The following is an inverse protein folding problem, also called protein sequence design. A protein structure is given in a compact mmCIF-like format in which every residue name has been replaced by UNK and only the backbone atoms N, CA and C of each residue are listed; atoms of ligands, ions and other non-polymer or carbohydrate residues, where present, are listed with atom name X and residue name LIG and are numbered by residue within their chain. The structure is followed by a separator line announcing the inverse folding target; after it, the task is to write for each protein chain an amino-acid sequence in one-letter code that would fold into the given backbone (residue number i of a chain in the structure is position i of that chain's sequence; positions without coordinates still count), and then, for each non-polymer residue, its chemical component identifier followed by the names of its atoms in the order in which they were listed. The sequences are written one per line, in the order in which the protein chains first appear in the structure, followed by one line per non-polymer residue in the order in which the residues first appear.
data_IF_056929411060
#
_entry.id   IF_056929411060
#
_cell.length_a   1.000
_cell.length_b   1.000
_cell.length_c   1.000
_cell.angle_alpha   90.00
_cell.angle_beta   90.00
_cell.angle_gamma   90.00
#
_symmetry.space_group_name_H-M   'P 1'
#
loop_
_entity.id
_entity.type
_entity.pdbx_description
1 polymer ?
#
# COMPACT_ATOMS: atom_id res chain seq x y z
N UNK A 1 -0.58 -6.26 37.23
CA UNK A 1 -1.21 -6.53 35.83
C UNK A 1 -2.05 -5.13 35.38
N UNK A 2 -1.92 -4.05 35.34
CA UNK A 2 -2.44 -2.98 34.69
C UNK A 2 -1.64 -1.61 35.01
N UNK A 3 -0.48 -0.53 34.26
CA UNK A 3 -1.19 0.35 33.34
C UNK A 3 -0.53 0.42 32.05
N UNK A 4 0.59 -0.08 31.88
CA UNK A 4 1.28 0.22 30.40
C UNK A 4 0.42 -0.83 28.97
N UNK A 5 -0.18 -1.59 29.27
CA UNK A 5 -0.99 -2.43 28.45
C UNK A 5 -2.23 -1.16 27.84
N UNK A 6 -2.82 -1.04 28.87
CA UNK A 6 -4.01 0.37 28.50
C UNK A 6 -3.32 1.74 27.09
N UNK A 7 -2.51 1.33 27.94
CA UNK A 7 -1.60 3.02 27.16
C UNK A 7 -1.02 2.58 26.17
N UNK A 8 -0.58 1.43 25.39
CA UNK A 8 -0.22 0.73 24.12
C UNK A 8 -1.61 0.60 23.90
N UNK A 9 -2.61 0.21 23.72
CA UNK A 9 -3.68 0.31 22.95
C UNK A 9 -4.77 1.42 22.88
N UNK A 10 -4.24 2.56 23.64
CA UNK A 10 -4.97 3.44 23.18
C UNK A 10 -3.38 4.37 22.27
N UNK A 11 -2.38 4.10 22.62
CA UNK A 11 -1.53 4.41 21.57
C UNK A 11 -2.07 3.68 19.89
N UNK A 12 -2.07 2.40 19.58
CA UNK A 12 -2.59 1.76 19.14
C UNK A 12 -3.57 2.24 18.16
N UNK A 13 -4.22 2.61 18.71
CA UNK A 13 -5.59 3.03 18.50
C UNK A 13 -5.89 4.39 17.77
N UNK A 14 -4.90 5.74 18.35
CA UNK A 14 -4.90 6.54 17.78
C UNK A 14 -3.90 6.67 16.74
N UNK A 15 -3.00 5.49 16.16
CA UNK A 15 -2.26 5.76 14.99
C UNK A 15 -2.71 5.10 13.98
N UNK A 16 -3.55 4.03 14.66
CA UNK A 16 -4.36 3.35 13.15
C UNK A 16 -5.42 4.29 13.26
N UNK A 17 -6.04 4.85 13.36
CA UNK A 17 -7.23 5.99 13.14
C UNK A 17 -6.61 7.24 12.13
N UNK A 18 -5.34 7.62 12.27
CA UNK A 18 -4.46 8.67 11.43
C UNK A 18 -3.97 7.92 10.37
N UNK A 19 -3.35 6.79 10.12
CA UNK A 19 -3.17 5.91 9.38
C UNK A 19 -4.09 5.69 7.82
N UNK A 20 -5.33 5.33 8.65
CA UNK A 20 -6.81 4.72 7.76
C UNK A 20 -6.72 6.01 6.75
N UNK A 21 -6.50 7.21 7.15
CA UNK A 21 -6.85 8.23 6.14
C UNK A 21 -5.79 8.79 5.20
N UNK A 22 -4.39 8.07 5.21
CA UNK A 22 -3.44 8.24 4.98
C UNK A 22 -3.25 7.72 2.60
N UNK A 23 -3.90 6.52 2.77
CA UNK A 23 -3.99 6.10 1.82
C UNK A 23 -5.08 6.71 0.83
N UNK A 24 -6.25 6.39 1.02
CA UNK A 24 -7.42 6.76 0.50
C UNK A 24 -7.43 8.72 0.31
N UNK A 25 -6.36 9.17 0.95
CA UNK A 25 -6.64 10.36 0.92
C UNK A 25 -5.11 10.70 0.06
N UNK A 26 -4.20 10.08 -0.27
CA UNK A 26 -3.25 10.03 -1.57
C UNK A 26 -3.90 9.60 -2.66
N UNK A 27 -4.67 8.04 -2.75
CA UNK A 27 -5.53 8.25 -4.05
C UNK A 27 -6.27 9.34 -4.51
N UNK A 28 -7.10 9.97 -3.40
CA UNK A 28 -8.01 11.14 -4.15
C UNK A 28 -7.29 12.13 -4.64
N UNK A 29 -6.43 12.45 -3.79
CA UNK A 29 -5.19 14.02 -4.52
C UNK A 29 -4.41 13.22 -5.90
N UNK A 30 -4.07 12.27 -6.13
CA UNK A 30 -4.00 11.55 -7.32
C UNK A 30 -4.90 11.73 -8.33
N UNK A 31 -6.43 11.06 -7.82
CA UNK A 31 -7.33 11.24 -8.96
C UNK A 31 -7.81 12.83 -9.14
N UNK A 32 -7.29 13.85 -8.72
CA UNK A 32 -7.23 14.77 -9.22
C UNK A 32 -6.66 15.85 -9.73
N UNK A 33 -5.53 15.33 -10.12
CA UNK A 33 -4.33 15.60 -10.57
C UNK A 33 -3.48 14.57 -12.34
N UNK A 34 -4.56 13.71 -12.50
CA UNK A 34 -3.94 12.59 -13.17
C UNK A 34 -5.56 11.83 -14.08
N UNK A 35 -5.36 11.86 -14.83
CA UNK A 35 -6.50 11.12 -15.95
C UNK A 35 -6.79 9.61 -16.02
N UNK A 36 -7.65 9.81 -16.25
CA UNK A 36 -8.10 7.43 -15.64
C UNK A 36 -7.48 6.75 -16.21
N UNK A 37 -7.15 7.07 -17.24
CA UNK A 37 -5.58 6.11 -18.02
C UNK A 37 -4.57 6.15 -17.07
N UNK A 38 -4.03 7.00 -16.50
CA UNK A 38 -3.05 7.37 -16.33
C UNK A 38 -2.82 7.18 -14.20
N UNK A 39 -4.43 6.59 -13.70
CA UNK A 39 -4.16 6.84 -12.08
C UNK A 39 -4.00 5.26 -11.95
N UNK A 40 -3.77 4.06 -12.57
CA UNK A 40 -3.39 3.11 -12.60
C UNK A 40 -1.77 2.88 -12.16
N UNK A 41 -1.39 3.58 -13.42
CA UNK A 41 0.62 3.69 -12.87
C UNK A 41 0.76 4.60 -11.84
N UNK A 42 -0.16 5.76 -11.50
CA UNK A 42 -0.03 6.39 -10.49
C UNK A 42 0.02 5.84 -9.04
N UNK A 43 -1.25 4.77 -9.08
CA UNK A 43 -1.42 4.11 -7.54
C UNK A 43 -0.60 3.01 -7.46
N UNK A 44 0.11 2.40 -8.75
CA UNK A 44 0.81 1.55 -8.70
C UNK A 44 2.45 1.77 -8.17
N UNK A 45 2.86 3.11 -8.78
CA UNK A 45 4.36 3.70 -8.13
C UNK A 45 4.08 4.35 -6.16
N UNK A 46 2.74 4.60 -5.70
CA UNK A 46 2.66 4.55 -4.52
C UNK A 46 2.68 3.50 -3.85
N UNK A 47 2.07 2.13 -4.26
CA UNK A 47 1.73 0.98 -3.75
C UNK A 47 3.46 0.45 -3.71
N UNK A 48 4.18 0.86 -4.89
CA UNK A 48 5.52 0.16 -4.72
C UNK A 48 6.53 0.94 -3.81
N UNK A 49 6.21 2.10 -3.30
CA UNK A 49 6.71 3.00 -1.82
C UNK A 49 6.47 2.44 -0.75
N UNK A 50 4.90 1.40 -0.27
CA UNK A 50 4.45 0.49 0.27
C UNK A 50 5.61 -0.34 0.66
N UNK A 51 5.84 -1.11 -0.29
CA UNK A 51 6.75 -2.08 -0.48
C UNK A 51 8.11 -2.38 -0.26
N UNK A 52 8.37 -1.00 -0.74
CA UNK A 52 10.43 0.05 -0.44
C UNK A 52 10.24 -0.26 1.02
N UNK A 53 8.95 0.50 1.87
CA UNK A 53 8.63 1.01 3.13
C UNK A 53 9.17 -0.61 3.85
N UNK A 54 8.96 -1.48 3.66
CA UNK A 54 8.86 -2.88 4.53
C UNK A 54 10.35 -3.21 3.90
N UNK A 55 10.99 -2.95 3.08
CA UNK A 55 12.46 -3.24 3.02
C UNK A 55 13.55 -2.32 3.73
N UNK A 56 13.07 -1.31 4.06
CA UNK A 56 14.17 -0.01 4.62
C UNK A 56 13.42 -0.13 6.22
N UNK A 57 12.70 -0.53 6.73
CA UNK A 57 12.06 -0.62 7.98
C UNK A 57 12.84 -1.38 8.78
N UNK A 58 12.83 -2.42 8.41
CA UNK A 58 13.70 -3.71 8.49
C UNK A 58 15.27 -3.55 8.63
N UNK A 59 15.34 -2.62 7.95
CA UNK A 59 16.95 -2.10 7.56
C UNK A 59 17.16 -1.15 8.67
N UNK A 60 16.49 -0.44 9.43
CA UNK A 60 16.26 0.70 9.99
C UNK A 60 16.17 -0.13 11.45
N UNK A 61 15.33 -1.15 11.50
CA UNK A 61 15.32 -1.63 12.85
C UNK A 61 16.47 -2.35 13.28
N UNK A 62 17.14 -2.67 12.00
CA UNK A 62 18.37 -3.59 12.78
C UNK A 62 19.53 -2.71 12.82
N UNK A 63 19.53 -1.80 12.17
CA UNK A 63 21.09 -0.72 12.68
C UNK A 63 20.49 -0.08 13.79
N UNK A 64 19.20 0.35 14.29
CA UNK A 64 19.02 0.78 15.97
C UNK A 64 18.99 -0.26 16.81
N UNK A 65 18.71 -1.87 16.74
CA UNK A 65 18.52 -2.64 17.59
C UNK A 65 20.06 -2.67 17.94
N UNK A 66 20.90 -3.21 16.79
CA UNK A 66 22.28 -3.05 17.47
C UNK A 66 23.49 -2.51 17.67
N UNK A 67 23.41 -0.98 17.56
CA UNK A 67 23.92 0.28 17.77
C UNK A 67 23.42 0.86 18.93
N UNK A 68 22.07 1.05 19.32
CA UNK A 68 21.29 1.82 20.05
C UNK A 68 21.16 1.53 21.64
N UNK A 69 21.78 0.28 22.08
CA UNK A 69 20.90 -0.51 23.20
C UNK A 69 21.81 0.20 24.16
N UNK A 70 21.51 0.72 25.30
CA UNK A 70 22.19 1.45 26.56
C UNK A 70 22.61 3.09 26.15
N UNK A 71 22.50 3.48 24.85
CA UNK A 71 22.74 4.85 23.94
C UNK A 71 21.47 5.92 25.46
N UNK A 72 22.16 6.54 25.82
CA UNK A 72 21.61 7.92 26.95
C UNK A 72 20.75 7.20 27.94
N UNK A 73 21.43 5.96 28.29
CA UNK A 73 20.52 5.27 29.44
C UNK A 73 19.53 4.70 28.83
N UNK A 74 19.04 4.50 27.48
CA UNK A 74 17.58 4.26 27.08
C UNK A 74 17.57 2.73 26.55
N UNK A 75 16.42 1.70 26.55
CA UNK A 75 16.71 0.96 25.81
C UNK A 75 16.94 1.36 24.39
N UNK A 76 16.94 0.18 23.42
CA UNK A 76 17.21 -0.13 21.79
C UNK A 76 15.62 0.64 21.27
N UNK A 77 14.74 -0.29 21.73
CA UNK A 77 13.43 -0.02 20.86
C UNK A 77 13.02 1.33 21.06
N UNK A 78 12.94 2.07 22.09
CA UNK A 78 12.76 3.48 22.12
C UNK A 78 13.49 4.07 21.18
N UNK A 79 14.87 4.03 21.03
CA UNK A 79 15.14 4.94 19.73
C UNK A 79 14.57 4.73 18.26
N UNK A 80 13.90 3.29 18.50
CA UNK A 80 13.44 3.14 17.50
C UNK A 80 12.13 3.85 17.09
N UNK A 81 11.16 4.11 17.71
CA UNK A 81 10.66 5.32 17.83
C UNK A 81 10.72 6.95 17.65
N UNK A 82 11.69 7.15 18.21
CA UNK A 82 12.38 8.50 18.30
C UNK A 82 12.76 8.51 17.01
N UNK A 83 13.59 7.98 16.33
CA UNK A 83 14.52 8.10 14.68
C UNK A 83 13.25 7.64 13.57
N UNK A 84 12.25 6.68 13.76
CA UNK A 84 11.28 6.64 13.11
C UNK A 84 9.87 7.87 12.75
N UNK A 85 10.05 8.16 14.06
CA UNK A 85 8.90 9.11 14.17
C UNK A 85 9.42 10.88 14.09
N UNK A 86 11.11 11.29 14.16
CA UNK A 86 11.52 12.84 13.82
C UNK A 86 11.20 12.32 12.25
N UNK A 87 11.80 11.47 12.13
CA UNK A 87 11.85 11.31 10.34
C UNK A 87 10.68 11.53 9.79
N UNK A 88 9.50 10.73 9.86
CA UNK A 88 8.41 10.78 9.62
C UNK A 88 7.53 12.11 9.91
N UNK A 89 8.35 13.14 10.76
CA UNK A 89 7.96 14.69 11.28
C UNK A 89 8.52 15.48 9.73
N UNK A 90 9.88 15.12 9.61
CA UNK A 90 10.54 15.88 8.84
C UNK A 90 10.06 15.78 7.58
N UNK A 91 9.08 14.89 6.86
CA UNK A 91 8.77 14.41 5.49
C UNK A 91 7.72 15.14 5.45
N UNK A 92 6.70 15.04 6.82
CA UNK A 92 5.38 15.70 6.89
C UNK A 92 5.86 17.24 6.48
N UNK A 93 6.66 17.57 7.19
CA UNK A 93 7.31 19.05 7.30
C UNK A 93 6.83 19.71 5.63
N UNK A 94 8.77 18.69 5.06
CA UNK A 94 8.88 19.11 3.58
C UNK A 94 7.58 19.07 2.73
N UNK A 95 6.88 17.81 3.03
CA UNK A 95 5.25 17.81 2.07
C UNK A 95 4.54 18.90 1.94
N UNK A 96 4.59 19.65 3.14
CA UNK A 96 3.75 20.75 3.29
C UNK A 96 3.83 21.76 2.32
N UNK A 97 5.24 21.86 2.14
CA UNK A 97 5.47 22.67 0.78
C UNK A 97 5.66 22.20 -0.73
N UNK A 98 5.97 20.91 -0.94
CA UNK A 98 6.34 20.31 -1.94
C UNK A 98 4.97 19.76 -2.49
N UNK A 99 3.91 19.02 -1.67
CA UNK A 99 2.74 18.41 -2.15
C UNK A 99 2.00 19.73 -2.47
N UNK A 100 1.32 20.03 -3.70
CA UNK A 100 0.16 20.75 -4.14
C UNK A 100 -1.21 20.34 -3.73
N UNK A 101 -2.36 21.40 -3.27
CA UNK A 101 -3.58 21.14 -3.11
C UNK A 101 -4.10 21.01 -4.19
N UNK A 102 -5.38 21.17 -4.33
CA UNK A 102 -6.21 20.93 -5.79
C UNK A 102 -5.75 21.73 -6.83
N UNK A 103 -6.00 21.42 -7.75
CA UNK A 103 -5.86 21.98 -9.53
C UNK A 103 -6.02 23.69 -9.27
N UNK A 104 -7.97 23.70 -8.98
CA UNK A 104 -8.37 24.95 -8.66
C UNK A 104 -7.55 26.04 -7.77
N UNK A 105 -7.21 25.53 -6.72
CA UNK A 105 -7.03 26.00 -5.48
C UNK A 105 -5.30 26.39 -5.43
N UNK A 106 -4.79 25.45 -6.07
CA UNK A 106 -3.36 25.31 -5.97
C UNK A 106 -2.30 26.72 -6.90
N UNK A 107 -1.49 27.56 -6.00
CA UNK A 107 -0.41 28.25 -6.61
C UNK A 107 0.63 28.20 -5.73
N UNK A 108 1.62 27.13 -6.08
CA UNK A 108 2.92 26.75 -5.78
C UNK A 108 3.66 27.51 -6.45
N UNK A 109 5.04 28.10 -5.87
CA UNK A 109 5.47 28.99 -6.43
C UNK A 109 6.68 27.78 -7.71
N UNK A 110 6.42 26.86 -8.08
CA UNK A 110 7.06 26.01 -8.68
C UNK A 110 5.99 25.77 -9.95
N UNK A 111 4.76 26.13 -10.38
CA UNK A 111 3.65 25.67 -11.25
C UNK A 111 3.56 26.96 -11.38
N UNK A 112 3.78 26.81 -13.07
CA UNK A 112 3.38 28.25 -13.59
C UNK A 112 1.82 28.19 -14.24
N UNK A 113 1.28 29.32 -13.97
CA UNK A 113 -0.46 29.27 -14.18
C UNK A 113 -0.67 28.85 -15.51
N UNK A 114 0.36 28.37 -16.52
CA UNK A 114 0.03 27.56 -18.06
C UNK A 114 -0.10 26.25 -17.70
N UNK A 115 0.72 25.33 -16.81
CA UNK A 115 0.78 24.40 -16.16
C UNK A 115 -0.62 23.96 -15.67
N UNK A 116 -0.78 24.66 -14.46
CA UNK A 116 -2.31 24.67 -13.80
C UNK A 116 -3.67 24.66 -14.63
N UNK A 117 -3.68 25.67 -15.34
CA UNK A 117 -4.96 26.17 -16.52
C UNK A 117 -4.67 24.38 -17.74
N UNK A 118 -3.32 23.79 -17.96
CA UNK A 118 -3.39 22.54 -18.97
C UNK A 118 -3.73 21.59 -17.95
N UNK A 119 -3.69 20.93 -17.13
CA UNK A 119 -4.20 20.16 -15.72
C UNK A 119 -5.63 20.29 -15.54
N UNK A 120 -6.04 21.18 -15.40
CA UNK A 120 -7.36 21.25 -14.97
C UNK A 120 -8.21 21.49 -16.80
N UNK A 121 -7.92 21.79 -17.93
CA UNK A 121 -8.47 21.63 -19.05
C UNK A 121 -8.46 19.84 -19.01
N UNK A 122 -7.37 19.18 -19.02
CA UNK A 122 -7.13 17.55 -19.19
C UNK A 122 -7.99 17.06 -18.59
N UNK A 123 -8.39 17.72 -17.14
CA UNK A 123 -9.32 16.81 -15.86
C UNK A 123 -10.49 16.63 -16.80
N UNK A 124 -10.94 18.48 -16.95
CA UNK A 124 -12.40 18.38 -17.73
C UNK A 124 -12.45 18.03 -18.74
N UNK A 125 -11.93 17.76 -19.86
CA UNK A 125 -11.89 16.96 -21.46
C UNK A 125 -12.20 15.29 -20.53
N UNK A 126 -11.00 14.88 -19.44
CA UNK A 126 -11.66 13.02 -18.79
C UNK A 126 -12.74 12.57 -18.19
N UNK A 127 -13.02 14.17 -17.77
CA UNK A 127 -14.49 14.24 -16.75
C UNK A 127 -15.37 14.32 -17.75
N UNK A 128 -15.61 14.49 -18.81
CA UNK A 128 -16.68 15.01 -20.22
C UNK A 128 -16.54 13.63 -20.76
N UNK A 129 -15.36 12.97 -20.85
CA UNK A 129 -15.32 11.28 -21.28
C UNK A 129 -16.13 10.38 -20.42
N UNK A 130 -15.91 10.62 -19.60
CA UNK A 130 -16.47 9.34 -18.76
C UNK A 130 -18.24 10.34 -17.71
N UNK A 131 -18.30 10.94 -18.03
CA UNK A 131 -19.57 11.42 -17.73
C UNK A 131 -20.55 11.89 -19.09
N UNK A 132 -22.09 11.41 -18.69
CA UNK A 132 -23.25 11.62 -19.46
C UNK A 132 -24.05 12.22 -18.43
N UNK A 133 -23.92 11.83 -16.91
CA UNK A 133 -24.65 11.67 -15.96
C UNK A 133 -24.56 12.93 -15.02
N UNK A 134 -25.49 13.47 -13.81
CA UNK A 134 -25.27 14.63 -13.35
C UNK A 134 -24.66 14.13 -11.72
N UNK A 135 -23.96 14.49 -10.93
CA UNK A 135 -23.27 14.39 -9.54
C UNK A 135 -25.00 13.98 -8.60
N UNK A 136 -24.79 12.40 -8.57
CA UNK A 136 -25.98 11.82 -7.21
C UNK A 136 -25.34 12.38 -5.69
N UNK A 137 -26.17 12.05 -4.88
CA UNK A 137 -26.13 12.69 -3.50
C UNK A 137 -25.25 11.22 -3.26
N UNK A 138 -24.59 11.73 -2.34
CA UNK A 138 -23.65 10.69 -1.22
C UNK A 138 -24.18 9.62 -0.64
N UNK A 139 -25.26 10.15 -0.66
CA UNK A 139 -26.61 8.88 -0.15
C UNK A 139 -26.91 8.06 -1.09
N UNK A 140 -27.40 8.22 -1.88
CA UNK A 140 -27.84 7.63 -3.46
C UNK A 140 -26.39 6.81 -3.90
N UNK A 141 -25.50 7.43 -3.81
CA UNK A 141 -23.84 6.37 -4.23
C UNK A 141 -23.96 5.68 -2.99
N UNK A 142 -23.88 5.75 -2.11
CA UNK A 142 -23.91 4.14 -0.98
C UNK A 142 -24.68 3.43 -1.14
N UNK A 143 -25.74 3.69 -1.42
CA UNK A 143 -26.81 2.11 -1.80
C UNK A 143 -26.57 1.80 -2.74
N UNK A 144 -26.39 2.27 -4.11
CA UNK A 144 -25.82 1.94 -5.19
C UNK A 144 -24.41 1.28 -5.32
N UNK A 145 -23.47 1.46 -4.66
CA UNK A 145 -22.27 0.77 -4.32
C UNK A 145 -22.90 -0.48 -3.07
N UNK A 146 -23.42 -0.92 -2.44
CA UNK A 146 -23.50 -1.74 -1.57
C UNK A 146 -24.82 -2.63 -2.72
N UNK A 147 -25.35 -2.64 -3.10
CA UNK A 147 -26.62 -3.34 -3.77
C UNK A 147 -25.57 -3.97 -5.00
N UNK A 148 -24.54 -3.32 -5.61
CA UNK A 148 -23.60 -4.14 -6.65
C UNK A 148 -22.83 -5.33 -6.30
N UNK A 149 -23.44 -6.34 -7.02
CA UNK A 149 -22.24 -7.33 -6.53
C UNK A 149 -21.04 -7.37 -6.80
N UNK A 150 -20.20 -6.44 -8.26
CA UNK A 150 -18.96 -6.29 -8.37
C UNK A 150 -18.40 -5.92 -7.29
N UNK A 151 -18.78 -4.94 -6.53
CA UNK A 151 -18.50 -4.65 -4.93
C UNK A 151 -17.82 -5.63 -4.28
N UNK A 152 -18.84 -6.07 -3.61
CA UNK A 152 -18.72 -7.64 -3.21
C UNK A 152 -17.46 -8.42 -3.32
N UNK A 153 -17.85 -9.05 -5.23
CA UNK A 153 -17.03 -9.60 -5.78
C UNK A 153 -15.44 -9.48 -5.23
N UNK A 154 -15.04 -8.12 -5.79
CA UNK A 154 -14.25 -7.31 -5.37
C UNK A 154 -13.22 -7.09 -3.98
N UNK A 155 -14.37 -7.28 -3.06
CA UNK A 155 -13.75 -6.71 -1.75
C UNK A 155 -13.79 -7.93 -1.19
N UNK A 156 -14.10 -8.91 -1.65
CA UNK A 156 -13.54 -10.89 -1.23
C UNK A 156 -12.48 -10.74 -1.70
N UNK A 157 -12.15 -10.49 -2.99
CA UNK A 157 -10.90 -10.90 -3.85
C UNK A 157 -9.95 -10.13 -3.15
N UNK A 158 -10.17 -9.00 -2.67
CA UNK A 158 -9.17 -8.18 -2.06
C UNK A 158 -9.13 -8.61 -0.83
N UNK A 159 -10.18 -8.83 0.08
CA UNK A 159 -9.93 -9.52 1.28
C UNK A 159 -8.36 -11.07 1.25
N UNK A 160 -9.21 -11.84 0.05
CA UNK A 160 -8.12 -12.88 0.20
C UNK A 160 -6.48 -12.52 0.04
N UNK A 161 -6.74 -11.67 -0.83
CA UNK A 161 -5.08 -10.87 -1.58
C UNK A 161 -4.63 -10.22 -0.10
N UNK A 162 -5.32 -9.16 1.11
CA UNK A 162 -4.77 -9.02 2.35
C UNK A 162 -4.30 -10.08 3.13
N UNK A 163 -5.06 -11.41 3.56
CA UNK A 163 -4.71 -12.22 3.83
C UNK A 163 -3.31 -13.26 2.88
N UNK A 164 -3.25 -13.12 1.69
CA UNK A 164 -2.19 -13.75 1.44
C UNK A 164 -0.68 -12.86 1.36
N UNK A 165 -0.98 -11.23 1.72
CA UNK A 165 0.48 -10.54 2.14
C UNK A 165 0.13 -10.16 3.91
N UNK A 166 -0.40 -10.73 4.70
CA UNK A 166 -0.19 -10.31 5.98
C UNK A 166 0.67 -11.23 6.42
N UNK A 167 1.42 -11.99 5.61
CA UNK A 167 2.79 -13.32 6.17
C UNK A 167 3.62 -11.64 6.52
N UNK A 168 3.38 -10.48 5.85
CA UNK A 168 4.50 -9.74 6.28
C UNK A 168 4.54 -9.77 7.61
N UNK A 169 3.87 -9.15 8.48
CA UNK A 169 3.80 -9.04 10.10
C UNK A 169 4.81 -10.13 10.33
N UNK A 170 5.29 -10.85 10.04
CA UNK A 170 6.29 -12.21 10.52
C UNK A 170 7.31 -12.33 10.09
N UNK A 171 7.15 -11.77 8.55
CA UNK A 171 8.86 -12.08 7.66
C UNK A 171 9.73 -11.98 8.37
N UNK A 172 10.18 -11.07 9.59
CA UNK A 172 11.41 -10.86 10.57
C UNK A 172 11.32 -12.19 11.39
N UNK A 173 9.99 -12.50 11.70
CA UNK A 173 10.38 -14.06 12.25
C UNK A 173 11.08 -15.56 11.52
N UNK A 174 10.24 -14.71 10.54
CA UNK A 174 10.59 -16.28 9.06
C UNK A 174 12.38 -16.16 9.00
N UNK A 175 12.61 -14.99 8.43
CA UNK A 175 13.99 -14.65 8.43
C UNK A 175 14.74 -14.96 9.46
N UNK A 176 14.86 -14.92 10.92
CA UNK A 176 15.32 -15.41 12.39
C UNK A 176 15.18 -16.66 11.98
N UNK A 177 14.51 -17.54 11.37
CA UNK A 177 14.45 -18.95 11.53
C UNK A 177 15.46 -19.59 10.60
N UNK A 178 16.49 -18.57 9.54
CA UNK A 178 17.20 -19.54 8.50
C UNK A 178 18.72 -19.27 9.98
N UNK A 179 18.74 -19.14 10.87
CA UNK A 179 19.52 -19.39 11.66
C UNK A 179 20.89 -18.64 11.56
N UNK A 180 20.98 -17.16 11.25
CA UNK A 180 21.83 -16.29 11.07
C UNK A 180 21.09 -14.97 11.89
N UNK A 181 22.68 -14.29 12.86
CA UNK A 181 22.28 -13.45 13.68
C UNK A 181 20.89 -12.55 13.53
N UNK A 182 20.55 -11.79 14.52
CA UNK A 182 19.13 -11.18 14.49
C UNK A 182 19.70 -9.69 13.60
N UNK A 183 20.30 -9.23 13.41
CA UNK A 183 21.08 -8.03 12.82
C UNK A 183 21.09 -8.32 10.96
N UNK A 184 21.56 -9.64 11.06
CA UNK A 184 21.56 -9.92 9.49
C UNK A 184 20.37 -10.29 9.15
N UNK A 185 19.49 -11.42 10.22
CA UNK A 185 18.54 -11.80 9.67
C UNK A 185 17.54 -10.88 9.00
N UNK A 186 17.09 -9.78 9.58
CA UNK A 186 16.50 -8.40 9.57
C UNK A 186 17.17 -7.94 8.50
N UNK A 187 18.58 -8.05 8.12
CA UNK A 187 19.05 -7.14 6.60
C UNK A 187 18.68 -7.76 5.45
N UNK A 188 18.20 -9.83 5.69
CA UNK A 188 18.42 -10.08 4.94
C UNK A 188 16.62 -9.72 4.24
N UNK A 189 15.54 -9.06 4.56
CA UNK A 189 14.45 -9.36 4.89
C UNK A 189 14.12 -8.07 3.50
N UNK A 190 15.54 -7.07 3.39
CA UNK A 190 15.34 -6.06 2.40
C UNK A 190 15.03 -6.27 0.88
N UNK A 191 16.26 -7.45 0.96
CA UNK A 191 16.00 -7.73 -1.04
C UNK A 191 14.89 -8.38 -1.55
N UNK A 192 14.41 -9.17 -0.72
CA UNK A 192 13.28 -9.75 -1.52
C UNK A 192 12.18 -8.67 -1.20
N UNK A 193 11.72 -7.50 -0.82
CA UNK A 193 10.58 -6.57 -0.73
C UNK A 193 11.42 -5.88 -1.79
N UNK A 194 12.71 -5.48 -2.06
CA UNK A 194 13.48 -3.87 -3.16
C UNK A 194 13.03 -4.87 -4.44
N UNK A 195 13.29 -6.34 -4.35
CA UNK A 195 13.07 -7.12 -6.09
C UNK A 195 11.53 -7.16 -6.11
N UNK A 196 10.54 -7.38 -5.11
CA UNK A 196 9.55 -7.33 -5.24
C UNK A 196 8.88 -5.91 -6.05
N UNK A 197 9.19 -4.94 -5.04
CA UNK A 197 8.68 -3.40 -5.70
C UNK A 197 9.05 -3.37 -7.11
N UNK A 198 10.18 -3.71 -7.42
CA UNK A 198 10.51 -3.86 -9.14
C UNK A 198 9.87 -4.66 -9.78
N UNK A 199 9.54 -5.55 -9.35
CA UNK A 199 8.76 -6.96 -10.40
C UNK A 199 7.73 -6.28 -10.49
N UNK A 200 6.77 -5.58 -9.31
CA UNK A 200 5.24 -5.05 -9.04
C UNK A 200 4.94 -3.80 -10.05
N UNK A 201 5.92 -2.96 -9.95
CA UNK A 201 5.97 -1.90 -10.89
C UNK A 201 5.76 -2.28 -12.41
N UNK A 202 6.80 -3.17 -13.02
CA UNK A 202 6.97 -3.52 -13.88
C UNK A 202 5.80 -4.49 -14.58
N UNK A 203 5.16 -5.09 -14.24
CA UNK A 203 4.01 -6.20 -13.62
C UNK A 203 3.02 -5.24 -14.36
N UNK A 204 2.09 -4.01 -12.76
CA UNK A 204 1.72 -3.75 -12.94
C UNK A 204 1.30 -2.36 -14.08
N UNK A 205 2.37 -2.01 -14.94
CA UNK A 205 2.45 -1.49 -16.39
C UNK A 205 2.37 -2.30 -17.73
N UNK A 206 2.73 -3.51 -17.36
CA UNK A 206 2.24 -4.56 -18.59
C UNK A 206 1.43 -5.08 -18.56
N UNK A 207 0.31 -5.12 -17.29
CA UNK A 207 -1.25 -5.08 -16.70
C UNK A 207 -1.73 -4.23 -17.41
N UNK A 208 -1.52 -3.10 -17.27
CA UNK A 208 -1.83 -1.76 -17.71
C UNK A 208 -2.03 -2.05 -19.20
N UNK A 209 -0.75 -1.93 -20.00
CA UNK A 209 -0.53 -1.94 -21.08
C UNK A 209 -1.67 -3.06 -21.97
N UNK A 210 -1.76 -4.14 -21.75
CA UNK A 210 -2.01 -5.63 -22.45
C UNK A 210 -3.63 -5.75 -21.79
N UNK A 211 -4.15 -5.09 -21.49
CA UNK A 211 -5.22 -4.88 -20.29
C UNK A 211 -5.96 -5.89 -19.98
N UNK A 212 -4.99 -7.32 -19.78
CA UNK A 212 -5.39 -9.11 -19.20
C UNK A 212 -5.12 -8.96 -17.81
N UNK A 213 -5.82 -8.56 -17.00
CA UNK A 213 -5.91 -8.48 -15.32
C UNK A 213 -6.12 -9.69 -14.72
N UNK A 214 -6.86 -10.40 -15.75
CA UNK A 214 -7.36 -12.16 -14.99
C UNK A 214 -5.44 -12.54 -14.46
N UNK A 215 -4.62 -12.86 -15.54
CA UNK A 215 -3.37 -13.61 -15.47
C UNK A 215 -2.40 -12.17 -14.51
N UNK A 216 -2.24 -11.33 -15.06
CA UNK A 216 -1.42 -10.36 -13.84
C UNK A 216 -1.94 -10.04 -12.80
N UNK A 217 -2.98 -11.12 -12.15
CA UNK A 217 -3.39 -11.65 -10.46
C UNK A 217 -3.43 -12.83 -9.86
N UNK A 218 -3.98 -13.63 -11.25
CA UNK A 218 -3.24 -14.81 -10.75
C UNK A 218 -2.30 -15.62 -11.08
N UNK A 219 -1.22 -15.21 -11.88
CA UNK A 219 0.28 -15.60 -11.75
C UNK A 219 0.83 -15.32 -10.59
N UNK A 220 1.15 -14.07 -9.94
CA UNK A 220 1.82 -13.83 -8.57
C UNK A 220 1.45 -14.07 -7.79
N UNK A 221 0.24 -14.96 -7.63
CA UNK A 221 -0.60 -15.61 -6.25
C UNK A 221 -0.53 -16.93 -6.52
N UNK A 222 0.08 -17.81 -7.70
CA UNK A 222 0.38 -18.80 -8.12
C UNK A 222 2.18 -18.89 -7.24
N UNK A 223 2.77 -18.34 -7.79
CA UNK A 223 4.66 -17.97 -7.71
C UNK A 223 4.61 -18.37 -5.91
N UNK A 224 3.04 -16.94 -5.39
CA UNK A 224 3.18 -17.38 -3.95
C UNK A 224 2.96 -18.16 -3.62
N UNK A 225 2.55 -19.44 -3.90
CA UNK A 225 1.78 -20.51 -3.28
C UNK A 225 3.19 -21.67 -3.72
N UNK A 226 3.52 -21.40 -4.61
CA UNK A 226 5.25 -21.90 -4.77
C UNK A 226 6.07 -21.59 -3.33
N UNK A 227 6.33 -20.53 -3.44
CA UNK A 227 7.12 -19.79 -1.67
C UNK A 227 6.31 -20.42 -0.67
N UNK A 228 5.56 -20.46 -0.64
CA UNK A 228 4.60 -21.13 0.44
C UNK A 228 5.46 -22.52 0.76
N UNK A 229 4.75 -23.68 -0.66
CA UNK A 229 4.76 -24.76 -0.49
C UNK A 229 6.66 -25.07 -0.17
N UNK A 230 7.24 -24.45 -1.18
CA UNK A 230 8.62 -24.91 -0.67
C UNK A 230 9.30 -24.32 0.55
N UNK A 231 8.50 -23.48 1.13
CA UNK A 231 9.24 -23.01 2.81
C UNK A 231 8.73 -24.24 3.48
N UNK A 232 7.88 -24.70 3.31
CA UNK A 232 6.83 -26.14 4.47
C UNK A 232 7.44 -27.15 3.80
N UNK A 233 8.14 -27.52 2.71
CA UNK A 233 8.71 -28.86 2.10
C UNK A 233 10.50 -29.02 2.82
N UNK A 234 10.92 -27.77 2.91
CA UNK A 234 12.27 -28.09 2.97
C UNK A 234 12.63 -27.20 4.77
N UNK A 235 14.25 -27.53 5.35
CA UNK A 235 14.90 -27.13 6.09
C UNK A 235 16.10 -26.53 5.56
N UNK A 236 16.48 -26.23 4.06
CA UNK A 236 17.72 -26.15 3.84
C UNK A 236 17.36 -25.02 3.51
N UNK A 237 18.47 -23.71 4.10
CA UNK A 237 18.80 -22.54 4.11
C UNK A 237 18.37 -21.84 2.94
N UNK A 238 19.04 -21.77 1.69
CA UNK A 238 19.19 -21.61 0.83
C UNK A 238 17.91 -21.97 0.04
N UNK A 239 17.18 -22.69 0.23
CA UNK A 239 15.32 -23.43 -0.47
C UNK A 239 14.51 -22.32 0.29
N UNK A 240 15.04 -21.68 1.83
CA UNK A 240 13.92 -21.02 2.48
C UNK A 240 14.22 -19.67 2.29
N UNK A 241 15.54 -18.99 1.68
CA UNK A 241 15.47 -17.82 1.39
C UNK A 241 14.89 -17.52 -0.18
N UNK A 242 15.45 -18.40 -0.95
CA UNK A 242 14.43 -18.34 -2.00
C UNK A 242 12.74 -18.39 -1.82
N UNK A 243 12.21 -19.24 -1.27
CA UNK A 243 10.98 -19.04 -1.08
C UNK A 243 10.30 -17.93 -0.76
N UNK A 244 10.87 -16.91 0.09
CA UNK A 244 10.80 -15.44 0.40
C UNK A 244 10.78 -14.52 -0.87
N UNK A 245 11.51 -14.84 -1.60
CA UNK A 245 11.86 -13.89 -2.65
C UNK A 245 10.23 -14.51 -3.58
N UNK A 246 10.17 -15.95 -3.71
CA UNK A 246 8.60 -16.08 -4.40
C UNK A 246 7.45 -15.65 -3.76
N UNK A 247 7.39 -15.87 -2.40
CA UNK A 247 6.27 -15.38 -1.71
C UNK A 247 5.84 -13.99 -1.26
N UNK A 248 7.20 -13.16 -1.45
CA UNK A 248 6.39 -11.39 -1.71
C UNK A 248 6.19 -11.21 -3.25
N UNK A 249 6.38 -12.23 -4.30
CA UNK A 249 6.08 -11.64 -5.38
C UNK A 249 4.34 -11.45 -5.36
N UNK A 250 3.60 -11.84 -4.36
CA UNK A 250 2.41 -12.05 -4.03
C UNK A 250 1.51 -10.53 -4.03
N UNK A 251 3.09 -9.17 -3.52
CA UNK A 251 2.32 -8.29 -4.06
C UNK A 251 1.92 -7.47 -5.13
N UNK A 252 2.89 -8.14 -6.30
CA UNK A 252 1.97 -7.69 -7.95
C UNK A 252 0.60 -7.49 -8.30
N UNK A 253 0.17 -8.90 -7.19
CA UNK A 253 -1.41 -9.17 -7.41
C UNK A 253 -1.87 -7.88 -7.07
N UNK A 254 -1.73 -7.79 -5.79
CA UNK A 254 -2.14 -6.50 -5.17
C UNK A 254 -1.84 -5.46 -5.88
N UNK A 255 -1.00 -4.76 -6.04
CA UNK A 255 -0.97 -3.48 -7.15
C UNK A 255 -1.64 -3.77 -8.07
N UNK A 256 -1.76 -4.70 -9.16
CA UNK A 256 -2.97 -4.96 -10.46
C UNK A 256 -4.21 -4.76 -9.91
N UNK A 257 -4.30 -4.92 -9.02
CA UNK A 257 -6.04 -5.24 -8.52
C UNK A 257 -6.02 -4.26 -7.57
N UNK A 258 -5.67 -3.22 -6.73
CA UNK A 258 -5.60 -1.52 -6.93
C UNK A 258 -5.97 -0.64 -8.11
N UNK A 259 -4.54 -1.00 -8.90
CA UNK A 259 -5.50 -0.34 -10.43
C UNK A 259 -6.52 -0.68 -11.48
N UNK A 260 -6.99 -1.81 -10.97
CA UNK A 260 -8.06 -2.76 -11.81
C UNK A 260 -9.76 -2.15 -10.58
N UNK A 261 -9.26 -1.95 -9.33
CA UNK A 261 -10.11 -1.02 -8.71
C UNK A 261 -10.41 0.14 -8.88
N UNK A 262 -9.77 0.64 -8.96
CA UNK A 262 -10.00 2.45 -9.61
C UNK A 262 -10.56 2.39 -10.87
N UNK A 263 -10.24 1.24 -11.99
CA UNK A 263 -11.11 1.20 -13.58
C UNK A 263 -12.46 0.77 -13.38
N UNK A 264 -12.63 -0.30 -11.86
CA UNK A 264 -14.25 -0.93 -12.43
C UNK A 264 -15.25 -0.06 -12.26
N UNK A 265 -15.65 1.03 -11.00
CA UNK A 265 -16.37 1.36 -11.26
C UNK A 265 -16.08 3.21 -11.66
N UNK A 266 -15.92 3.71 -13.23
CA UNK A 266 -16.31 4.75 -13.62
C UNK A 266 -17.15 5.74 -13.29
N UNK A 267 -18.52 5.48 -13.08
CA UNK A 267 -19.38 6.20 -12.82
C UNK A 267 -20.79 5.39 -12.00
N UNK A 268 -21.37 6.61 -11.21
CA UNK A 268 -21.41 8.04 -10.60
C UNK A 268 -20.57 8.03 -9.99
N UNK A 269 -19.52 9.80 -9.68
CA UNK A 269 -18.13 9.29 -8.46
C UNK A 269 -18.66 9.47 -7.15
N UNK A 270 -19.71 9.46 -6.58
CA UNK A 270 -20.09 8.91 -5.40
C UNK A 270 -20.27 7.48 -5.52
N UNK A 271 -21.08 6.88 -5.97
CA UNK A 271 -21.19 5.52 -6.01
C UNK A 271 -19.29 4.30 -5.86
N UNK A 272 -18.49 5.58 -6.92
CA UNK A 272 -16.87 5.04 -6.83
C UNK A 272 -16.12 5.17 -5.69
N UNK A 273 -16.18 6.45 -5.35
CA UNK A 273 -15.63 6.84 -3.83
C UNK A 273 -16.34 6.35 -2.21
N UNK A 274 -17.68 5.85 -2.49
CA UNK A 274 -18.68 4.75 -1.62
C UNK A 274 -17.39 3.40 -1.97
N UNK A 275 -17.47 3.15 -3.28
CA UNK A 275 -17.13 1.37 -3.71
C UNK A 275 -15.89 1.50 -2.81
N UNK A 276 -14.77 2.28 -3.20
CA UNK A 276 -13.55 2.53 -3.21
C UNK A 276 -13.31 2.25 -1.24
N UNK A 277 -13.69 2.75 -0.81
CA UNK A 277 -13.61 3.16 0.71
C UNK A 277 -14.35 1.99 1.67
N UNK A 278 -15.42 1.27 0.54
CA UNK A 278 -15.83 -0.05 1.24
C UNK A 278 -14.82 -1.25 1.51
N UNK A 279 -14.42 -1.13 -0.27
CA UNK A 279 -13.89 -2.67 -0.51
C UNK A 279 -11.97 -2.48 0.31
N UNK A 280 -11.73 -1.38 0.27
CA UNK A 280 -10.55 -1.06 1.26
C UNK A 280 -10.43 -1.40 2.66
N UNK A 281 -11.46 -0.62 3.27
CA UNK A 281 -12.11 -1.39 4.57
C UNK A 281 -12.04 -2.64 4.86
N UNK A 282 -12.97 -3.28 4.26
CA UNK A 282 -13.56 -4.79 4.29
C UNK A 282 -12.51 -5.39 4.19
N UNK A 283 -11.63 -5.03 3.06
CA UNK A 283 -10.23 -5.67 2.65
C UNK A 283 -9.58 -6.14 4.12
N UNK A 284 -9.57 -5.00 4.89
CA UNK A 284 -8.79 -4.95 6.00
C UNK A 284 -9.00 -6.66 7.14
N UNK A 285 -10.13 -6.87 6.87
CA UNK A 285 -10.28 -8.13 7.46
C UNK A 285 -10.06 -9.34 7.25
N UNK A 286 -9.24 -8.94 6.06
CA UNK A 286 -8.12 -10.05 5.71
C UNK A 286 -6.99 -10.47 6.85
N UNK A 287 -6.41 -8.98 7.36
CA UNK A 287 -5.32 -9.05 8.17
C UNK A 287 -5.74 -9.53 9.43
N UNK A 288 -6.81 -9.36 9.78
CA UNK A 288 -7.36 -10.26 11.54
C UNK A 288 -7.21 -11.73 11.28
N UNK A 289 -7.68 -12.32 9.93
CA UNK A 289 -7.97 -13.63 9.65
C UNK A 289 -6.43 -14.51 9.54
N UNK A 290 -5.52 -13.36 8.90
CA UNK A 290 -4.19 -13.95 8.82
C UNK A 290 -2.80 -13.64 10.12
N UNK A 291 -3.68 -12.24 11.28
CA UNK A 291 -3.18 -12.75 12.34
C UNK A 291 -2.58 -13.59 13.27
#
# INVERSE_FOLDING_TARGET
MPPLLISHVHQASLQGIVEASFFPGALFLISKWYKHDELGLRTAILFCGNIISNAFGALIASAILDNMQGVLGRAAWRWLFYVEGSLTVLVAVCAMFVLPDFPETTSPGWLSAKEISLAIKRMEEDTDLVHGREAESLSSGFWMAIQDRNVWLLTCTMACQIVTVSFTAYFPTLTATLGYSRTISLLLCAPPYLISAVLAFFWSRHSDKTRERFYHISIPLCVGIFGFLIAACTMNTAARYVSMFLTVQSYAGVCVLYGWLSNTFPSPPAKRAVALAFINSFSQVGNITGS
#
